data_IF_500837678966
#
_entry.id   IF_500837678966
#
_cell.length_a   1.000
_cell.length_b   1.000
_cell.length_c   1.000
_cell.angle_alpha   90.00
_cell.angle_beta   90.00
_cell.angle_gamma   90.00
#
_symmetry.space_group_name_H-M   'P 1'
#
loop_
_entity.id
_entity.type
_entity.pdbx_description
1 polymer ?
#
# COMPACT_ATOMS: atom_id res chain seq x y z
N UNK A 1 19.32 34.62 -41.56
CA UNK A 1 19.22 34.57 -40.42
C UNK A 1 20.03 33.01 -39.89
N UNK A 2 21.49 32.97 -39.11
CA UNK A 2 21.33 31.84 -38.45
C UNK A 2 20.75 31.28 -37.30
N UNK A 3 20.12 30.31 -37.31
CA UNK A 3 19.30 30.06 -36.08
C UNK A 3 20.50 30.37 -34.84
N UNK A 4 19.62 30.94 -33.57
CA UNK A 4 20.66 31.31 -32.82
C UNK A 4 20.74 29.63 -31.86
N UNK A 5 21.47 29.65 -31.55
CA UNK A 5 21.63 28.31 -30.77
C UNK A 5 21.01 28.05 -29.91
N UNK A 6 20.12 28.78 -28.87
CA UNK A 6 19.46 29.08 -28.08
C UNK A 6 17.93 27.58 -28.56
N UNK A 7 17.44 28.17 -30.13
CA UNK A 7 16.60 27.65 -30.55
C UNK A 7 16.45 26.11 -31.12
N UNK A 8 17.90 25.49 -31.40
CA UNK A 8 18.05 24.54 -31.52
C UNK A 8 18.46 23.49 -30.16
N UNK A 9 18.74 24.43 -29.20
CA UNK A 9 18.84 23.56 -27.71
C UNK A 9 17.34 23.44 -26.91
N UNK A 10 16.59 24.19 -27.06
CA UNK A 10 14.81 24.53 -27.19
C UNK A 10 14.19 23.09 -28.25
N UNK A 11 14.29 22.83 -29.32
CA UNK A 11 13.83 22.10 -29.92
C UNK A 11 14.20 20.55 -29.61
N UNK A 12 15.39 20.53 -29.38
CA UNK A 12 16.02 19.14 -29.03
C UNK A 12 15.56 18.95 -27.52
N UNK A 13 15.23 19.80 -26.58
CA UNK A 13 15.51 19.52 -25.30
C UNK A 13 13.31 18.87 -25.31
N UNK A 14 12.86 19.79 -26.14
CA UNK A 14 10.98 19.30 -26.52
C UNK A 14 11.25 17.95 -26.86
N UNK A 15 12.24 17.61 -27.67
CA UNK A 15 11.89 16.37 -28.41
C UNK A 15 12.25 15.26 -27.32
N UNK A 16 13.17 15.57 -26.84
CA UNK A 16 13.81 14.94 -25.64
C UNK A 16 12.99 14.36 -24.91
N UNK A 17 12.42 15.56 -24.12
CA UNK A 17 10.96 15.06 -23.17
C UNK A 17 9.53 14.37 -23.96
N UNK A 18 9.72 14.95 -24.90
CA UNK A 18 8.48 13.56 -25.59
C UNK A 18 8.60 12.57 -25.38
N UNK A 19 10.38 12.31 -26.52
CA UNK A 19 10.43 10.71 -26.35
C UNK A 19 10.40 10.04 -25.05
N UNK A 20 10.84 11.07 -23.53
CA UNK A 20 11.13 10.11 -22.56
C UNK A 20 9.32 10.16 -21.96
N UNK A 21 8.53 11.40 -22.78
CA UNK A 21 6.70 10.26 -22.14
C UNK A 21 6.07 9.53 -22.86
N UNK A 22 6.92 9.10 -24.05
CA UNK A 22 6.31 8.50 -25.22
C UNK A 22 6.84 7.16 -24.58
N UNK A 23 8.24 6.71 -24.25
CA UNK A 23 8.92 5.49 -23.18
C UNK A 23 8.33 5.53 -22.43
N UNK A 24 7.95 6.15 -21.01
CA UNK A 24 7.22 6.08 -20.15
C UNK A 24 5.62 5.22 -20.13
N UNK A 25 4.98 5.49 -20.82
CA UNK A 25 3.78 5.49 -21.58
C UNK A 25 3.76 3.95 -21.99
N UNK A 26 4.76 3.79 -22.59
CA UNK A 26 5.02 2.28 -23.75
C UNK A 26 5.57 1.87 -22.55
N UNK A 27 5.88 1.69 -21.49
CA UNK A 27 6.30 1.01 -20.27
C UNK A 27 5.64 1.31 -18.73
N UNK A 28 3.87 1.46 -19.23
CA UNK A 28 2.73 1.40 -18.38
C UNK A 28 3.66 2.22 -17.21
N UNK A 29 4.13 3.11 -17.12
CA UNK A 29 5.36 3.60 -15.86
C UNK A 29 3.48 4.35 -15.16
N UNK A 30 2.65 4.69 -15.80
CA UNK A 30 1.59 4.88 -14.84
C UNK A 30 0.78 4.44 -15.06
N UNK A 31 0.56 3.28 -15.69
CA UNK A 31 0.00 1.83 -14.68
C UNK A 31 -0.32 2.22 -13.52
N UNK A 32 -1.25 2.07 -12.87
CA UNK A 32 -1.94 2.76 -11.92
C UNK A 32 -0.95 0.91 -10.82
N UNK A 33 0.32 1.38 -10.61
CA UNK A 33 0.72 0.44 -9.33
C UNK A 33 0.88 1.07 -8.39
N UNK A 34 -0.49 2.25 -8.18
CA UNK A 34 -0.41 2.89 -7.15
C UNK A 34 -1.33 2.31 -6.51
N UNK A 35 -0.68 1.38 -5.39
CA UNK A 35 -1.38 0.81 -4.22
C UNK A 35 -2.61 1.24 -3.76
N UNK A 36 -4.09 1.18 -4.00
CA UNK A 36 -4.81 1.71 -3.71
C UNK A 36 -5.24 1.55 -1.89
N UNK A 37 -4.81 2.59 -1.74
CA UNK A 37 -4.56 2.91 -0.32
C UNK A 37 -6.38 3.22 0.27
N UNK A 38 -7.29 2.67 0.12
CA UNK A 38 -8.87 2.98 0.64
C UNK A 38 -8.27 3.54 2.25
N UNK A 39 -8.39 5.13 2.02
CA UNK A 39 -8.61 5.39 3.35
C UNK A 39 -9.95 5.63 3.96
N UNK A 40 -10.33 5.61 5.35
CA UNK A 40 -11.39 5.28 5.86
C UNK A 40 -12.02 6.71 5.40
N UNK A 41 -13.06 6.39 4.44
CA UNK A 41 -14.11 7.26 3.79
C UNK A 41 -15.32 6.78 4.31
N UNK A 42 -15.87 7.65 5.84
CA UNK A 42 -17.21 7.71 6.24
C UNK A 42 -18.17 7.54 5.25
N UNK A 43 -17.98 8.38 4.25
CA UNK A 43 -19.06 8.30 3.04
C UNK A 43 -19.45 7.20 2.28
N UNK A 44 -17.59 6.37 2.02
CA UNK A 44 -17.78 5.17 1.56
C UNK A 44 -18.50 4.10 2.17
N UNK A 45 -18.93 4.27 3.75
CA UNK A 45 -18.95 3.51 4.61
C UNK A 45 -20.52 3.42 4.81
N UNK A 46 -21.35 4.58 4.51
CA UNK A 46 -22.76 4.84 3.94
C UNK A 46 -22.87 3.91 2.80
N UNK A 47 -22.30 4.34 1.96
CA UNK A 47 -22.70 3.88 1.05
C UNK A 47 -22.68 1.37 0.79
N UNK A 48 -22.05 1.69 1.87
CA UNK A 48 -21.39 -0.02 1.43
C UNK A 48 -22.58 -0.29 3.17
N UNK A 49 -22.92 0.57 3.75
CA UNK A 49 -24.09 -0.21 4.26
C UNK A 49 -23.47 -0.66 5.80
N UNK A 50 -22.30 -0.93 5.90
CA UNK A 50 -21.46 -1.50 7.24
C UNK A 50 -20.41 -1.06 7.57
N UNK A 51 -20.46 -0.62 8.67
CA UNK A 51 -18.90 -0.26 9.63
C UNK A 51 -17.79 -0.94 9.74
N UNK A 52 -16.36 0.02 9.52
CA UNK A 52 -15.47 -0.99 9.89
C UNK A 52 -15.46 -2.13 11.03
N UNK A 53 -16.17 -1.22 11.72
CA UNK A 53 -16.12 -2.11 13.04
C UNK A 53 -17.08 -3.39 13.52
N UNK A 54 -18.43 -2.95 12.33
CA UNK A 54 -19.26 -4.29 12.14
C UNK A 54 -17.90 -5.37 11.30
N UNK A 55 -17.63 -4.84 10.46
CA UNK A 55 -16.82 -6.10 9.76
C UNK A 55 -15.50 -6.50 10.17
N UNK A 56 -14.92 -5.85 11.26
CA UNK A 56 -13.63 -6.30 11.90
C UNK A 56 -14.40 -7.30 13.06
N UNK A 57 -15.74 -7.14 13.36
CA UNK A 57 -16.06 -8.45 14.59
C UNK A 57 -16.05 -9.77 13.64
N UNK A 58 -16.57 -9.48 12.25
CA UNK A 58 -16.92 -11.09 11.19
C UNK A 58 -15.31 -11.49 11.02
N UNK A 59 -14.45 -10.86 11.61
CA UNK A 59 -13.04 -11.40 11.30
C UNK A 59 -12.17 -11.95 12.58
N UNK A 60 -11.38 -12.84 12.11
CA UNK A 60 -10.17 -13.37 13.36
C UNK A 60 -9.18 -12.54 12.95
N UNK A 61 -8.79 -11.78 14.14
CA UNK A 61 -7.47 -10.85 13.77
C UNK A 61 -6.31 -11.14 14.33
N UNK A 62 -5.48 -11.17 13.67
CA UNK A 62 -4.01 -11.65 14.53
C UNK A 62 -3.51 -9.95 14.53
N UNK A 63 -3.13 -9.98 15.92
CA UNK A 63 -2.68 -8.97 16.89
C UNK A 63 -1.06 -8.85 16.68
N UNK A 64 -0.34 -7.69 15.98
CA UNK A 64 0.87 -7.22 16.17
C UNK A 64 1.05 -5.84 16.83
N UNK A 65 2.00 -5.32 17.14
CA UNK A 65 2.36 -4.21 17.53
C UNK A 65 3.95 -3.81 17.78
N UNK A 66 4.45 -2.59 17.20
CA UNK A 66 5.19 -1.98 17.29
C UNK A 66 5.69 -1.46 18.66
N UNK A 67 6.72 -1.74 19.62
CA UNK A 67 7.71 -0.70 20.67
C UNK A 67 8.72 -0.03 20.49
N UNK A 68 9.06 0.65 19.20
CA UNK A 68 9.94 1.63 19.05
C UNK A 68 11.29 1.06 19.27
N UNK A 69 11.49 -0.32 19.51
CA UNK A 69 12.88 -0.55 19.26
C UNK A 69 13.41 -1.62 18.28
N UNK A 70 14.39 -0.92 17.65
CA UNK A 70 14.10 -1.05 15.95
C UNK A 70 14.44 -2.83 15.97
N UNK A 71 15.27 -3.29 17.16
CA UNK A 71 15.67 -5.28 16.86
C UNK A 71 14.15 -5.66 17.13
N UNK A 72 13.70 -5.76 17.69
CA UNK A 72 11.96 -5.99 17.88
C UNK A 72 10.73 -5.43 16.79
N UNK A 73 11.22 -4.23 15.97
CA UNK A 73 10.22 -4.12 15.17
C UNK A 73 10.40 -4.38 14.03
N UNK A 74 11.85 -4.68 14.01
CA UNK A 74 12.45 -5.38 12.67
C UNK A 74 12.02 -7.05 12.84
N UNK A 75 11.59 -7.72 13.55
CA UNK A 75 10.96 -9.40 13.94
C UNK A 75 9.89 -9.32 13.99
N UNK A 76 9.16 -7.65 14.07
CA UNK A 76 7.36 -7.85 14.19
C UNK A 76 7.07 -7.48 12.52
N UNK A 77 7.85 -6.93 11.52
CA UNK A 77 7.96 -6.62 10.55
C UNK A 77 7.89 -7.50 9.75
N UNK A 78 9.11 -8.70 9.93
CA UNK A 78 9.47 -9.87 9.63
C UNK A 78 8.20 -10.94 10.18
N UNK A 79 7.26 -11.10 10.86
CA UNK A 79 6.52 -11.93 11.36
C UNK A 79 5.02 -11.66 10.95
N UNK A 80 4.95 -10.17 10.68
CA UNK A 80 3.86 -9.53 9.75
C UNK A 80 3.91 -9.97 8.45
N UNK A 81 4.84 -9.85 7.78
CA UNK A 81 4.85 -10.68 6.59
C UNK A 81 4.98 -11.80 6.29
N UNK A 82 5.07 -12.37 7.11
CA UNK A 82 5.11 -14.19 7.27
C UNK A 82 3.66 -14.76 7.50
N UNK A 83 2.51 -13.86 8.35
CA UNK A 83 1.89 -14.24 8.64
C UNK A 83 0.52 -13.61 7.05
N UNK A 84 1.04 -12.71 6.48
CA UNK A 84 0.32 -12.15 5.47
C UNK A 84 0.37 -13.62 4.02
N UNK A 85 1.58 -14.00 4.09
CA UNK A 85 2.12 -15.08 2.99
C UNK A 85 1.49 -16.68 3.84
N UNK A 86 1.26 -16.78 4.77
CA UNK A 86 0.56 -17.86 5.54
C UNK A 86 -1.37 -17.48 5.34
N UNK A 87 -1.95 -16.55 5.15
CA UNK A 87 -3.34 -16.22 5.70
C UNK A 87 -3.57 -16.53 3.66
N UNK A 88 -2.58 -15.54 3.03
CA UNK A 88 -2.75 -15.70 1.64
C UNK A 88 -2.82 -17.65 1.03
N UNK A 89 -1.57 -18.23 1.24
CA UNK A 89 -1.22 -19.51 1.00
C UNK A 89 -2.30 -20.57 1.49
N UNK A 90 -3.40 -20.16 2.17
CA UNK A 90 -4.38 -20.78 3.24
C UNK A 90 -5.63 -20.65 2.08
N UNK A 91 -5.53 -19.04 1.44
CA UNK A 91 -6.89 -18.17 1.25
C UNK A 91 -7.80 -18.01 2.08
N UNK A 92 -7.40 -17.82 3.48
CA UNK A 92 -8.32 -17.11 4.43
C UNK A 92 -9.48 -15.92 4.29
N UNK A 93 -10.29 -16.31 3.87
CA UNK A 93 -10.50 -14.61 3.67
C UNK A 93 -11.44 -14.34 4.76
N UNK A 94 -11.27 -14.95 6.12
CA UNK A 94 -11.66 -14.72 7.60
C UNK A 94 -10.42 -14.44 8.69
N UNK A 95 -9.45 -14.48 8.07
CA UNK A 95 -8.45 -13.74 8.82
C UNK A 95 -7.94 -12.61 8.41
N UNK A 96 -7.36 -11.87 9.24
CA UNK A 96 -7.11 -10.59 9.35
C UNK A 96 -5.62 -10.16 9.74
N UNK A 97 -5.10 -9.34 9.79
CA UNK A 97 -3.74 -8.95 10.71
C UNK A 97 -4.18 -7.40 11.25
N UNK A 98 -3.86 -7.27 12.42
CA UNK A 98 -4.17 -5.70 13.10
C UNK A 98 -2.95 -5.58 13.30
N UNK A 99 -2.17 -4.35 12.65
CA UNK A 99 -0.57 -3.81 12.55
C UNK A 99 -1.20 -2.52 13.82
N UNK A 100 -0.58 -2.72 14.96
CA UNK A 100 -0.78 -1.50 16.05
C UNK A 100 0.95 -0.16 16.12
N UNK A 101 0.77 0.80 15.31
CA UNK A 101 1.61 1.38 15.42
C UNK A 101 1.70 2.40 16.82
N UNK A 102 2.86 2.05 17.47
CA UNK A 102 3.30 2.91 18.90
C UNK A 102 3.36 4.69 18.47
N UNK A 103 3.14 5.04 19.10
CA UNK A 103 3.71 6.49 19.32
C UNK A 103 5.20 6.33 18.56
N UNK A 104 6.16 5.92 19.63
CA UNK A 104 7.49 5.85 18.94
C UNK A 104 7.95 4.75 17.88
N UNK A 105 7.20 4.34 16.92
CA UNK A 105 7.08 4.04 16.04
C UNK A 105 7.55 4.70 14.43
N UNK A 106 8.81 4.73 13.91
CA UNK A 106 9.56 5.44 13.21
C UNK A 106 9.17 5.33 11.69
N UNK A 107 9.11 6.41 11.13
CA UNK A 107 8.21 6.78 9.78
C UNK A 107 8.52 5.26 8.89
N UNK A 108 9.88 5.04 8.86
CA UNK A 108 10.85 3.91 8.19
C UNK A 108 9.71 2.63 8.64
N UNK A 109 9.75 2.21 9.79
CA UNK A 109 8.75 1.36 9.83
C UNK A 109 7.56 1.10 9.86
N UNK A 110 6.87 2.66 9.63
CA UNK A 110 5.41 2.74 8.69
C UNK A 110 4.99 2.41 7.33
N UNK A 111 6.41 2.97 6.60
CA UNK A 111 6.27 2.75 5.55
C UNK A 111 6.72 1.08 4.96
N UNK A 112 7.90 0.52 5.43
CA UNK A 112 7.52 -0.89 5.30
C UNK A 112 7.06 -1.10 5.50
N UNK A 113 5.77 -1.39 6.40
CA UNK A 113 4.61 -1.90 6.47
C UNK A 113 3.70 -1.96 5.65
N UNK A 114 3.71 -0.97 4.59
CA UNK A 114 3.06 -1.02 3.39
C UNK A 114 3.15 -1.27 2.36
N UNK A 115 5.17 -1.18 2.13
CA UNK A 115 5.98 -1.61 1.27
C UNK A 115 5.09 -3.49 1.58
N UNK A 116 5.36 -4.13 2.05
CA UNK A 116 5.22 -5.65 3.02
C UNK A 116 3.80 -6.22 2.02
N UNK A 117 3.21 -4.68 2.33
CA UNK A 117 1.53 -5.31 1.57
C UNK A 117 1.34 -5.35 0.10
N UNK A 118 2.30 -4.00 0.00
CA UNK A 118 2.66 -3.89 -1.72
C UNK A 118 3.24 -5.19 -2.29
N UNK A 119 4.73 -5.54 -1.73
CA UNK A 119 5.19 -6.90 -2.42
C UNK A 119 4.66 -8.05 -2.22
N UNK A 120 3.70 -8.37 -1.28
CA UNK A 120 2.69 -9.47 -1.15
C UNK A 120 1.28 -9.53 -1.88
N UNK A 121 1.20 -8.42 -2.39
CA UNK A 121 0.10 -8.45 -3.18
C UNK A 121 -0.91 -8.37 -2.17
N UNK A 122 -0.62 -7.30 -1.16
CA UNK A 122 -1.97 -7.61 -0.36
C UNK A 122 -3.69 -6.67 -0.87
N UNK A 123 -4.81 -7.33 -1.18
CA UNK A 123 -5.53 -6.48 -1.70
C UNK A 123 -6.23 -5.71 -1.21
N UNK A 124 -6.42 -5.78 0.00
CA UNK A 124 -7.02 -4.90 1.02
C UNK A 124 -6.52 -4.62 2.45
N UNK A 125 -5.74 -3.14 2.57
CA UNK A 125 -5.13 -2.71 4.25
C UNK A 125 -6.11 -1.13 4.43
N UNK A 126 -6.03 -1.27 5.67
CA UNK A 126 -7.13 0.15 5.93
C UNK A 126 -5.95 0.84 6.66
N UNK A 127 -5.32 2.04 6.49
CA UNK A 127 -4.40 2.61 8.01
C UNK A 127 -5.91 3.15 8.69
N UNK A 128 -5.95 3.63 9.78
CA UNK A 128 -6.76 4.95 10.77
C UNK A 128 -5.76 5.18 12.07
N UNK A 129 -5.55 6.27 12.07
CA UNK A 129 -4.46 6.78 12.90
C UNK A 129 -2.99 6.01 13.45
N UNK A 130 -3.26 4.91 14.22
CA UNK A 130 -2.28 4.06 14.87
C UNK A 130 -2.45 2.92 14.93
N UNK A 131 -3.83 2.60 13.99
CA UNK A 131 -4.01 1.26 13.54
C UNK A 131 -4.13 0.79 12.25
N UNK A 132 -3.37 -0.41 11.90
CA UNK A 132 -2.90 -0.79 10.57
C UNK A 132 -3.87 -1.94 10.23
N UNK A 133 -5.07 -2.42 9.69
CA UNK A 133 -5.59 -3.54 9.15
C UNK A 133 -5.43 -3.96 7.84
N UNK A 134 -5.06 -4.97 7.85
CA UNK A 134 -4.98 -5.53 6.55
C UNK A 134 -5.56 -7.49 6.45
N UNK A 135 -6.14 -7.04 5.28
CA UNK A 135 -6.67 -8.25 4.98
C UNK A 135 -6.05 -9.10 3.54
N UNK A 136 -5.25 -9.93 4.07
CA UNK A 136 -4.57 -10.29 2.97
C UNK A 136 -4.88 -11.16 1.77
N UNK A 137 -6.63 -11.43 2.00
CA UNK A 137 -6.95 -12.37 1.21
C UNK A 137 -8.38 -12.28 1.06
N UNK A 138 -9.45 -11.71 0.31
CA UNK A 138 -10.72 -11.89 0.02
C UNK A 138 -11.12 -12.65 -1.08
N UNK A 139 -12.25 -13.57 -0.55
CA UNK A 139 -13.13 -14.71 -1.58
C UNK A 139 -13.87 -13.49 -2.12
N UNK A 140 -13.63 -13.73 -3.95
CA UNK A 140 -15.03 -12.75 -4.93
C UNK A 140 -15.58 -13.84 -4.90
N UNK A 141 -16.99 -13.23 -4.37
CA UNK A 141 -18.32 -13.88 -4.60
C UNK A 141 -18.69 -13.43 -6.31
N UNK A 142 -18.82 -14.40 -6.70
CA UNK A 142 -19.23 -14.91 -7.97
C UNK A 142 -20.69 -14.46 -7.98
#
# INVERSE_FOLDING_TARGET
MKPKPFYIYRAFFIIFISACFLWMIRKDAFKERATYIGYRDKDLEKEIGTSLEEYLKTKSMITLQFNGSEKYDNSILNRFQLEIQKIKKAENSNKGIHLIFSKKTTYENVIRSFQICKIEDCPTYIPDGYDFWVFPYYKKIN
#
